data_IF_035189368127
#
_entry.id   IF_035189368127
#
_cell.length_a   1.000
_cell.length_b   1.000
_cell.length_c   1.000
_cell.angle_alpha   90.00
_cell.angle_beta   90.00
_cell.angle_gamma   90.00
#
_symmetry.space_group_name_H-M   'P 1'
#
loop_
_entity.id
_entity.type
_entity.pdbx_description
1 polymer ?
#
# COMPACT_ATOMS: atom_id res chain seq x y z
N UNK A 1 3.77 54.28 38.04
CA UNK A 1 2.50 53.30 38.75
C UNK A 1 1.30 52.70 37.31
N UNK A 2 2.01 51.78 37.39
CA UNK A 2 0.65 50.59 36.58
C UNK A 2 1.31 50.04 36.01
N UNK A 3 1.34 48.76 36.69
CA UNK A 3 1.62 47.58 35.55
C UNK A 3 0.93 47.04 34.70
N UNK A 4 1.18 46.26 33.45
CA UNK A 4 0.40 46.15 32.48
C UNK A 4 1.08 44.60 32.48
N UNK A 5 0.92 43.78 33.15
CA UNK A 5 0.82 42.37 32.85
C UNK A 5 0.31 41.73 31.37
N UNK A 6 1.00 41.93 29.95
CA UNK A 6 1.20 41.43 29.14
C UNK A 6 0.95 39.65 28.98
N UNK A 7 -0.40 38.97 29.13
CA UNK A 7 -0.41 38.18 29.01
C UNK A 7 -0.56 37.43 27.35
N UNK A 8 0.65 37.19 27.28
CA UNK A 8 1.05 36.11 25.71
C UNK A 8 0.23 34.91 25.79
N UNK A 9 -0.96 34.86 25.79
CA UNK A 9 -1.46 33.54 25.50
C UNK A 9 -0.69 32.90 24.23
N UNK A 10 -0.04 32.01 24.38
CA UNK A 10 0.67 31.64 23.23
C UNK A 10 -0.66 30.46 22.85
N UNK A 11 -1.06 30.44 21.49
CA UNK A 11 -2.09 29.62 20.87
C UNK A 11 -0.77 28.73 20.47
N UNK A 12 -0.98 27.34 21.23
CA UNK A 12 0.01 26.41 20.34
C UNK A 12 -1.42 25.53 19.17
N UNK A 13 -0.87 26.27 18.01
CA UNK A 13 -1.67 25.65 16.95
C UNK A 13 -0.71 24.43 16.87
N UNK A 14 -1.77 23.37 17.53
CA UNK A 14 -1.36 22.25 17.11
C UNK A 14 -1.87 21.68 15.57
N UNK A 15 -1.03 21.51 14.61
CA UNK A 15 -1.14 21.21 13.40
C UNK A 15 -1.68 19.92 13.83
N UNK A 16 -2.66 19.38 13.82
CA UNK A 16 -2.75 18.23 13.32
C UNK A 16 -3.02 17.87 11.92
N UNK A 17 -1.59 17.47 11.55
CA UNK A 17 -1.56 17.02 10.07
C UNK A 17 -2.78 15.79 9.92
N UNK A 18 -3.85 16.42 9.43
CA UNK A 18 -5.13 15.27 8.83
C UNK A 18 -4.22 15.19 7.31
N UNK A 19 -4.08 14.23 6.88
CA UNK A 19 -3.63 14.08 5.30
C UNK A 19 -2.49 13.06 4.84
N UNK A 20 -3.16 12.22 4.26
CA UNK A 20 -2.53 11.47 3.48
C UNK A 20 -2.89 10.02 3.71
N UNK A 21 -2.61 9.44 5.12
CA UNK A 21 -3.06 7.97 5.33
C UNK A 21 -4.82 7.66 5.68
N UNK A 22 -5.38 8.02 5.33
CA UNK A 22 -6.84 7.52 5.34
C UNK A 22 -7.34 6.67 4.07
N UNK A 23 -6.37 6.47 3.44
CA UNK A 23 -7.13 5.80 2.03
C UNK A 23 -5.87 4.34 2.11
N UNK A 24 -5.85 3.00 2.02
CA UNK A 24 -5.80 1.20 1.67
C UNK A 24 -4.48 1.84 1.07
N UNK A 25 -3.33 1.84 0.93
CA UNK A 25 -2.23 1.42 -0.18
C UNK A 25 -2.13 0.57 -0.96
N UNK A 26 -2.89 -0.78 -0.47
CA UNK A 26 -2.99 -1.47 -1.59
C UNK A 26 -4.22 -1.90 -2.24
N UNK A 27 -4.86 -1.18 -1.57
CA UNK A 27 -6.28 -1.22 -2.00
C UNK A 27 -6.28 0.69 -2.62
N UNK A 28 -5.95 1.33 -3.56
CA UNK A 28 -5.82 2.41 -3.69
C UNK A 28 -7.39 2.90 -4.17
N UNK A 29 -8.00 4.04 -2.85
CA UNK A 29 -9.24 4.62 -3.07
C UNK A 29 -10.10 3.87 -1.93
N UNK A 30 -9.72 2.86 -1.44
CA UNK A 30 -10.72 2.54 -0.23
C UNK A 30 -10.08 3.03 1.15
N UNK A 31 -11.36 3.47 1.80
CA UNK A 31 -10.80 4.05 3.17
C UNK A 31 -10.23 2.95 4.38
N UNK A 32 -9.20 3.11 4.96
CA UNK A 32 -8.90 2.63 6.09
C UNK A 32 -10.13 1.93 6.84
N UNK A 33 -9.85 0.86 7.59
CA UNK A 33 -10.07 0.19 8.65
C UNK A 33 -9.71 0.38 10.07
N UNK A 34 -9.99 0.75 10.98
CA UNK A 34 -8.98 1.37 12.02
C UNK A 34 -8.56 -0.33 13.00
N UNK A 35 -9.22 -1.25 12.15
CA UNK A 35 -9.33 -2.42 13.25
C UNK A 35 -8.64 -3.38 12.49
N UNK A 36 -8.43 -2.99 11.18
CA UNK A 36 -7.86 -3.63 9.96
C UNK A 36 -5.95 -3.47 9.98
N UNK A 37 -5.28 -3.81 10.95
CA UNK A 37 -3.97 -3.73 11.17
C UNK A 37 -2.91 -4.83 10.92
N UNK A 38 -1.86 -4.11 10.85
CA UNK A 38 -0.76 -4.95 11.28
C UNK A 38 0.66 -4.26 12.08
N UNK A 39 1.79 -4.77 12.96
CA UNK A 39 2.21 -4.19 13.75
C UNK A 39 3.90 -4.48 12.68
N UNK A 40 4.43 -3.80 12.60
CA UNK A 40 5.75 -3.57 11.60
C UNK A 40 6.68 -3.14 12.79
N UNK A 41 7.77 -3.79 13.37
CA UNK A 41 8.76 -2.36 14.25
C UNK A 41 8.05 -1.79 14.97
N UNK A 42 7.12 -2.35 15.85
CA UNK A 42 6.43 -1.59 16.56
C UNK A 42 5.68 -0.28 16.22
N UNK A 43 5.34 -0.54 14.68
CA UNK A 43 4.61 1.19 14.29
C UNK A 43 3.29 -0.36 13.49
N UNK A 44 2.13 0.38 13.58
CA UNK A 44 0.72 0.08 13.56
C UNK A 44 0.93 0.51 11.53
N UNK A 45 0.09 -0.64 11.08
CA UNK A 45 0.21 -0.27 9.78
C UNK A 45 -1.22 -0.62 9.49
N UNK A 46 -2.41 0.43 8.90
CA UNK A 46 -3.50 0.14 8.27
C UNK A 46 -3.68 -0.05 7.52
N UNK A 47 -5.51 -1.02 7.27
CA UNK A 47 -5.15 -0.92 5.86
C UNK A 47 -7.16 -1.03 5.52
N UNK A 48 -7.47 -1.21 4.45
CA UNK A 48 -9.20 -1.12 4.90
C UNK A 48 -9.74 -2.21 5.05
N UNK A 49 -9.21 -3.63 5.02
CA UNK A 49 -9.62 -5.16 5.56
C UNK A 49 -8.67 -6.09 5.34
N UNK A 50 -8.67 -6.93 5.75
CA UNK A 50 -7.77 -8.47 6.21
C UNK A 50 -7.00 -9.03 5.25
N UNK A 51 -7.75 -8.78 4.01
CA UNK A 51 -7.01 -9.11 2.64
C UNK A 51 -5.73 -8.68 2.51
N UNK A 52 -5.93 -7.36 2.85
CA UNK A 52 -4.85 -6.21 2.54
C UNK A 52 -3.82 -7.14 3.67
N UNK A 53 -4.18 -7.05 4.82
CA UNK A 53 -3.40 -7.06 5.88
C UNK A 53 -2.67 -8.79 5.57
N UNK A 54 -3.26 -9.55 5.40
CA UNK A 54 -2.71 -10.36 4.79
C UNK A 54 -1.55 -10.56 3.77
N UNK A 55 -2.00 -10.04 2.75
CA UNK A 55 -1.45 -9.71 1.31
C UNK A 55 0.21 -9.01 2.06
N UNK A 56 -0.12 -8.14 2.86
CA UNK A 56 1.12 -7.15 3.09
C UNK A 56 2.09 -8.04 4.15
N UNK A 57 1.50 -8.25 5.11
CA UNK A 57 2.36 -9.28 6.00
C UNK A 57 3.26 -11.06 5.60
N UNK A 58 2.34 -11.00 4.24
CA UNK A 58 2.94 -12.35 3.32
C UNK A 58 3.87 -11.55 2.35
N UNK A 59 4.53 -10.16 2.24
CA UNK A 59 5.04 -9.91 1.03
C UNK A 59 5.40 -7.92 1.24
N UNK A 60 5.51 -8.09 2.93
CA UNK A 60 5.84 -6.52 3.80
C UNK A 60 6.76 -5.60 2.88
N UNK A 61 8.36 -6.20 3.04
CA UNK A 61 9.45 -5.83 2.34
C UNK A 61 8.88 -5.61 0.61
N UNK A 62 8.50 -6.33 0.12
CA UNK A 62 7.57 -5.97 -1.39
C UNK A 62 6.48 -4.60 -1.37
N UNK A 63 5.71 -4.52 -0.54
CA UNK A 63 4.67 -3.21 -0.56
C UNK A 63 5.96 -2.51 0.07
N UNK A 64 6.49 -2.15 0.92
CA UNK A 64 6.99 -1.04 1.34
C UNK A 64 7.95 -0.39 0.05
N UNK A 65 8.28 -1.08 -0.47
CA UNK A 65 9.18 -1.21 -1.73
C UNK A 65 8.35 -0.19 -2.67
N UNK A 66 7.54 -1.13 -3.39
CA UNK A 66 6.44 -1.00 -4.59
C UNK A 66 5.69 0.62 -4.23
N UNK A 67 5.10 0.59 -2.86
CA UNK A 67 4.48 1.64 -2.27
C UNK A 67 4.88 3.11 -1.59
N UNK A 68 5.24 4.23 -2.04
CA UNK A 68 5.54 5.50 -1.73
C UNK A 68 5.00 5.44 -0.38
N UNK A 69 3.72 5.38 -0.67
CA UNK A 69 2.74 5.72 0.83
C UNK A 69 3.03 5.40 2.37
N UNK A 70 3.64 4.01 1.93
CA UNK A 70 4.11 2.66 3.14
C UNK A 70 5.22 2.77 3.34
N UNK A 71 6.54 3.78 2.42
CA UNK A 71 7.94 3.77 2.33
C UNK A 71 8.18 4.73 3.23
N UNK A 72 7.28 5.90 3.27
CA UNK A 72 7.61 6.78 4.38
C UNK A 72 7.33 6.13 5.97
N UNK A 73 6.84 5.23 6.19
CA UNK A 73 6.47 4.76 7.39
C UNK A 73 7.41 5.05 8.21
N UNK A 74 8.54 3.96 7.42
CA UNK A 74 9.99 3.55 7.78
C UNK A 74 11.07 4.61 7.26
N UNK A 75 12.17 4.71 8.54
CA UNK A 75 12.94 4.80 8.18
C UNK A 75 14.27 4.46 7.28
N UNK A 76 15.44 4.45 6.24
CA UNK A 76 16.13 3.88 5.53
C UNK A 76 16.36 2.49 5.92
N UNK A 77 16.90 2.67 7.73
CA UNK A 77 17.70 1.61 8.64
C UNK A 77 17.00 0.63 8.79
N UNK A 78 15.48 0.89 9.13
CA UNK A 78 14.38 -0.10 8.91
C UNK A 78 13.81 -0.47 8.12
N UNK A 79 13.78 0.07 6.94
CA UNK A 79 13.43 -0.48 5.50
C UNK A 79 14.81 -1.83 4.64
N UNK A 80 16.17 -1.51 5.43
CA UNK A 80 17.04 -2.07 5.35
C UNK A 80 17.29 -3.13 6.43
N UNK A 81 16.64 -3.11 7.45
CA UNK A 81 16.36 -4.47 8.66
C UNK A 81 15.36 -5.29 8.07
N UNK A 82 14.15 -4.56 7.29
CA UNK A 82 13.05 -5.76 6.73
C UNK A 82 13.50 -6.13 5.32
N UNK A 83 14.57 -5.56 5.22
CA UNK A 83 15.31 -6.44 3.60
C UNK A 83 14.42 -5.68 2.25
N UNK A 84 13.96 -4.58 2.40
CA UNK A 84 13.36 -3.72 1.25
C UNK A 84 14.18 -3.63 -0.03
N UNK A 85 15.46 -3.11 0.32
CA UNK A 85 17.37 -3.30 -0.67
C UNK A 85 17.12 -4.59 -1.50
N UNK A 86 16.71 -5.36 -0.86
CA UNK A 86 17.08 -7.11 -1.49
C UNK A 86 15.33 -7.04 -2.38
N UNK A 87 14.19 -6.85 -2.48
CA UNK A 87 13.60 -7.27 -3.37
C UNK A 87 13.53 -6.14 -4.78
N UNK A 88 13.02 -7.92 -5.18
CA UNK A 88 12.97 -7.16 -6.86
C UNK A 88 11.69 -7.17 -7.07
N UNK A 89 11.16 -5.54 -7.41
CA UNK A 89 9.70 -5.39 -8.14
C UNK A 89 9.23 -6.12 -9.23
N UNK A 90 7.69 -6.89 -9.75
CA UNK A 90 7.69 -6.66 -10.78
C UNK A 90 6.87 -5.39 -11.53
N UNK A 91 7.49 -5.83 -12.80
CA UNK A 91 7.09 -5.27 -13.77
C UNK A 91 5.74 -4.80 -14.05
N UNK A 92 4.86 -5.58 -13.83
CA UNK A 92 3.36 -5.82 -13.32
C UNK A 92 2.90 -5.04 -12.35
N UNK A 93 2.57 -4.21 -11.93
CA UNK A 93 2.40 -3.18 -10.63
C UNK A 93 0.69 -3.70 -10.40
N UNK A 94 0.11 -3.54 -11.46
CA UNK A 94 -1.50 -3.59 -10.62
C UNK A 94 -2.24 -4.67 -11.46
N UNK A 95 -2.91 -5.11 -11.03
CA UNK A 95 -3.61 -6.67 -11.46
C UNK A 95 -4.78 -5.81 -12.49
N UNK A 96 -4.36 -6.47 -13.97
CA UNK A 96 -5.49 -5.77 -15.07
C UNK A 96 -6.87 -6.16 -14.98
N UNK A 97 -7.76 -6.19 -13.92
CA UNK A 97 -9.00 -6.29 -13.79
C UNK A 97 -9.37 -5.13 -12.82
N UNK A 98 -8.53 -5.65 -11.68
CA UNK A 98 -8.51 -4.25 -10.24
C UNK A 98 -7.31 -3.24 -11.04
N UNK A 99 -7.54 -2.55 -11.36
CA UNK A 99 -6.36 -1.30 -11.68
C UNK A 99 -6.13 -0.98 -10.29
N UNK A 100 -6.84 -0.48 -9.79
CA UNK A 100 -6.63 0.07 -7.93
C UNK A 100 -6.25 -0.89 -7.56
N UNK A 101 -5.61 -2.27 -7.62
CA UNK A 101 -5.27 -3.32 -6.65
C UNK A 101 -3.92 -3.45 -7.10
N UNK A 102 -2.98 -3.11 -6.26
CA UNK A 102 -1.78 -3.72 -6.32
C UNK A 102 -0.97 -5.53 -6.11
N UNK A 103 -0.56 -5.96 -7.24
CA UNK A 103 -0.16 -7.21 -7.47
C UNK A 103 1.07 -7.35 -6.62
N UNK A 104 1.58 -8.89 -6.56
CA UNK A 104 2.70 -8.77 -5.51
C UNK A 104 3.71 -10.47 -6.15
N UNK A 105 4.34 -10.91 -6.08
CA UNK A 105 5.23 -12.21 -6.12
C UNK A 105 4.05 -13.53 -5.93
N UNK A 106 3.45 -13.26 -4.87
CA UNK A 106 2.45 -14.65 -4.73
C UNK A 106 1.21 -14.55 -4.79
N UNK A 107 1.08 -13.86 -5.36
CA UNK A 107 -0.18 -13.22 -6.76
C UNK A 107 -0.54 -14.24 -7.26
N UNK A 108 -1.69 -14.69 -8.00
CA UNK A 108 -2.11 -15.60 -8.97
C UNK A 108 -1.66 -15.38 -10.21
N UNK A 109 -1.12 -15.96 -11.33
CA UNK A 109 -0.68 -15.96 -12.54
C UNK A 109 -1.74 -16.71 -13.71
N UNK A 110 -1.32 -16.27 -14.84
CA UNK A 110 -1.16 -16.89 -15.75
C UNK A 110 -0.04 -16.72 -16.94
N UNK A 111 0.30 -17.75 -17.77
CA UNK A 111 1.15 -17.38 -19.23
C UNK A 111 0.24 -16.82 -20.01
N UNK A 112 0.71 -15.48 -20.55
CA UNK A 112 0.13 -15.57 -21.77
C UNK A 112 0.74 -14.53 -22.82
N UNK A 113 0.93 -15.00 -23.59
CA UNK A 113 1.99 -14.51 -24.90
C UNK A 113 3.37 -14.67 -25.04
N UNK A 114 3.87 -15.11 -24.21
CA UNK A 114 4.93 -15.57 -23.57
C UNK A 114 5.45 -14.49 -22.35
N UNK A 115 4.57 -13.44 -21.36
CA UNK A 115 4.39 -12.83 -20.30
C UNK A 115 3.84 -13.61 -19.05
N UNK A 116 4.47 -13.40 -18.19
CA UNK A 116 3.88 -14.20 -16.76
C UNK A 116 2.47 -12.56 -16.29
N UNK A 117 1.20 -12.95 -16.26
CA UNK A 117 0.33 -11.97 -15.89
C UNK A 117 0.14 -12.42 -14.30
N UNK A 118 -0.26 -11.20 -13.34
CA UNK A 118 -0.37 -11.48 -12.00
C UNK A 118 -1.96 -11.09 -12.13
N UNK A 119 -2.74 -11.64 -10.91
CA UNK A 119 -3.88 -11.26 -10.68
C UNK A 119 -4.02 -10.93 -9.14
N UNK A 120 -4.79 -10.06 -8.69
CA UNK A 120 -4.99 -9.84 -7.28
C UNK A 120 -5.51 -11.27 -6.31
N UNK A 121 -6.20 -11.63 -7.74
CA UNK A 121 -7.72 -12.55 -6.93
C UNK A 121 -7.67 -13.99 -8.12
N UNK A 122 -8.38 -14.87 -7.69
CA UNK A 122 -8.98 -15.92 -8.36
C UNK A 122 -10.30 -15.72 -9.40
N UNK A 123 -10.66 -14.65 -8.86
CA UNK A 123 -11.82 -14.18 -9.45
C UNK A 123 -11.61 -13.23 -10.24
N UNK A 124 -10.79 -12.57 -10.75
CA UNK A 124 -10.04 -11.76 -11.30
C UNK A 124 -9.43 -12.23 -12.52
N UNK A 125 -8.45 -13.62 -12.40
CA UNK A 125 -7.98 -14.61 -13.48
C UNK A 125 -8.98 -15.08 -14.30
N UNK A 126 -10.62 -15.47 -13.50
CA UNK A 126 -11.41 -16.45 -14.19
C UNK A 126 -11.64 -14.82 -15.43
N UNK A 127 -12.10 -13.87 -14.86
CA UNK A 127 -12.99 -12.59 -15.65
C UNK A 127 -11.56 -12.77 -16.57
N UNK A 128 -10.44 -12.44 -16.30
CA UNK A 128 -9.36 -12.55 -17.44
C UNK A 128 -9.19 -13.44 -18.55
N UNK A 129 -9.82 -14.47 -18.29
CA UNK A 129 -9.65 -15.71 -19.12
C UNK A 129 -11.09 -15.44 -20.29
N UNK A 130 -11.68 -14.79 -19.70
CA UNK A 130 -13.40 -14.98 -20.74
C UNK A 130 -12.73 -14.10 -21.82
N UNK A 131 -12.02 -12.78 -22.15
CA UNK A 131 -11.70 -11.63 -23.15
C UNK A 131 -10.30 -11.27 -22.57
N UNK A 132 -9.24 -12.14 -22.82
CA UNK A 132 -7.72 -11.93 -22.09
C UNK A 132 -7.61 -10.59 -23.31
N UNK A 133 -7.74 -10.40 -24.61
CA UNK A 133 -7.09 -9.37 -25.74
C UNK A 133 -7.34 -7.93 -24.88
N UNK A 134 -8.84 -7.78 -24.58
CA UNK A 134 -9.30 -6.83 -23.66
C UNK A 134 -8.09 -6.03 -22.38
N UNK A 135 -7.91 -6.82 -21.58
CA UNK A 135 -7.17 -6.43 -20.51
C UNK A 135 -5.92 -6.17 -20.52
N UNK A 136 -4.99 -6.73 -21.80
CA UNK A 136 -3.78 -7.44 -21.77
C UNK A 136 -3.01 -6.10 -21.83
N UNK A 137 -3.55 -5.45 -22.09
CA UNK A 137 -2.55 -3.70 -22.30
C UNK A 137 -2.31 -3.30 -20.64
N UNK A 138 -3.86 -3.40 -20.32
CA UNK A 138 -3.28 -2.90 -18.79
C UNK A 138 -2.72 -3.88 -17.97
N UNK A 139 -1.95 -4.83 -18.23
CA UNK A 139 -1.12 -5.77 -17.97
C UNK A 139 0.26 -5.78 -17.82
N UNK A 140 0.54 -4.23 -18.57
CA UNK A 140 1.80 -3.92 -18.94
C UNK A 140 2.55 -2.74 -18.69
#
# INVERSE_FOLDING_TARGET
>A
MKNIFSLLLALLLTNALFGEDDTCAIMAGDEIDTEEFTEVLGKKVFFCCGSCVKAFDANTAYYIKALPALAKKFSDAEQKKLGVDKVKLLDQRFCPIYPERVVNPNSKTLEYKGKTVYFWSSSAQRRWKKDPEKYFKDAM
#
